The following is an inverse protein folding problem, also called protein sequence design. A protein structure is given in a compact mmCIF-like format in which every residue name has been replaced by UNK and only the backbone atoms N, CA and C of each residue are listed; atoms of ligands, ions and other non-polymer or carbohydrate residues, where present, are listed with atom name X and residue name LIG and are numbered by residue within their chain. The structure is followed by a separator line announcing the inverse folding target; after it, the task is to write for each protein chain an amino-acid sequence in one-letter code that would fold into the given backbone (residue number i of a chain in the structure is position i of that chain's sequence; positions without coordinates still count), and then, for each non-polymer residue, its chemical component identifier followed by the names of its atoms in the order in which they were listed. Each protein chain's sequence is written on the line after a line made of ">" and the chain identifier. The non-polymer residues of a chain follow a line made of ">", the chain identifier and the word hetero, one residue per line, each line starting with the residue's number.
data_IF_120296865306
#
_entry.id   IF_120296865306
#
_cell.length_a   1.000
_cell.length_b   1.000
_cell.length_c   1.000
_cell.angle_alpha   90.00
_cell.angle_beta   90.00
_cell.angle_gamma   90.00
#
_symmetry.space_group_name_H-M   'P 1'
#
loop_
_entity.id
_entity.type
_entity.pdbx_description
1 polymer ?
#
# COMPACT_ATOMS: atom_id res chain seq x y z
N UNK A 1 7.82 11.13 -22.60
CA UNK A 1 8.56 10.55 -23.01
C UNK A 1 10.28 11.20 -23.76
N UNK A 2 9.95 12.53 -24.00
CA UNK A 2 11.16 13.09 -24.88
C UNK A 2 12.39 12.88 -24.07
N UNK A 3 11.92 13.43 -22.65
CA UNK A 3 13.69 13.59 -21.64
C UNK A 3 14.47 12.41 -21.66
N UNK A 4 13.93 11.11 -21.70
CA UNK A 4 14.84 10.02 -20.84
C UNK A 4 15.36 9.50 -22.47
N UNK A 5 15.13 9.14 -23.58
CA UNK A 5 15.73 8.96 -24.75
C UNK A 5 16.59 9.96 -25.12
N UNK A 6 16.64 11.60 -24.67
CA UNK A 6 17.79 12.44 -24.67
C UNK A 6 18.54 12.21 -23.96
N UNK A 7 18.93 11.63 -22.58
CA UNK A 7 19.86 11.36 -21.80
C UNK A 7 20.72 10.38 -21.84
N UNK A 8 20.40 9.34 -22.96
CA UNK A 8 21.43 7.59 -23.43
C UNK A 8 21.62 8.36 -24.86
N UNK A 9 21.09 9.66 -25.30
CA UNK A 9 21.90 10.21 -25.91
C UNK A 9 23.25 10.58 -25.69
N UNK A 10 23.21 11.09 -24.78
CA UNK A 10 24.39 12.11 -23.89
C UNK A 10 25.49 11.31 -23.72
N UNK A 11 25.75 10.33 -23.26
CA UNK A 11 26.83 9.37 -22.96
C UNK A 11 27.16 8.38 -23.64
N UNK A 12 28.11 7.51 -23.81
CA UNK A 12 28.18 6.29 -24.23
C UNK A 12 29.28 5.36 -22.84
N UNK A 13 29.11 3.93 -22.60
CA UNK A 13 29.87 3.52 -21.46
C UNK A 13 31.22 3.27 -21.80
N UNK A 14 32.50 3.56 -20.98
CA UNK A 14 33.77 3.28 -21.50
C UNK A 14 33.77 2.04 -21.59
N UNK A 15 33.23 0.89 -20.87
CA UNK A 15 33.22 -0.54 -20.63
C UNK A 15 32.21 -1.24 -21.13
N UNK A 16 31.75 -1.56 -21.73
CA UNK A 16 29.86 -2.37 -22.46
C UNK A 16 30.35 -3.81 -22.05
N UNK A 17 31.16 -3.71 -22.44
CA UNK A 17 31.35 -5.68 -22.46
C UNK A 17 31.81 -6.01 -21.38
N UNK A 18 32.11 -5.05 -20.27
CA UNK A 18 32.30 -5.66 -18.79
C UNK A 18 31.64 -5.28 -17.23
N UNK A 19 30.13 -4.71 -18.66
CA UNK A 19 29.31 -4.54 -17.49
C UNK A 19 28.40 -5.89 -17.27
N UNK A 20 28.41 -5.80 -15.75
CA UNK A 20 27.49 -7.04 -15.15
C UNK A 20 26.37 -7.08 -15.74
N UNK A 21 25.70 -8.49 -16.17
CA UNK A 21 24.32 -8.89 -16.89
C UNK A 21 23.17 -8.45 -15.98
N UNK A 22 23.45 -8.34 -14.37
CA UNK A 22 22.52 -7.67 -13.45
C UNK A 22 21.92 -6.58 -13.06
N UNK A 23 22.92 -5.88 -13.75
CA UNK A 23 23.27 -3.84 -14.16
C UNK A 23 22.72 -4.14 -15.46
N UNK A 24 21.76 -4.54 -16.23
CA UNK A 24 21.21 -4.60 -17.49
C UNK A 24 19.52 -5.23 -17.55
N UNK A 25 19.10 -4.25 -18.50
CA UNK A 25 17.59 -4.88 -18.13
C UNK A 25 17.07 -5.94 -19.54
N UNK A 26 16.39 -6.72 -18.93
CA UNK A 26 16.15 -8.13 -20.04
C UNK A 26 15.26 -8.03 -21.05
N UNK A 27 14.34 -6.77 -21.02
CA UNK A 27 14.26 -6.04 -22.52
C UNK A 27 15.05 -5.73 -23.28
N UNK A 28 15.85 -4.46 -23.13
CA UNK A 28 16.58 -4.36 -24.04
C UNK A 28 18.42 -4.56 -24.34
N UNK A 29 18.60 -5.29 -23.42
CA UNK A 29 19.75 -5.86 -22.84
C UNK A 29 20.78 -4.37 -22.82
N UNK A 30 20.58 -3.05 -22.36
CA UNK A 30 21.16 -2.34 -21.69
C UNK A 30 21.34 -2.02 -20.45
N UNK A 31 22.38 -1.29 -19.82
CA UNK A 31 22.33 -1.04 -18.07
C UNK A 31 20.72 -0.40 -18.47
N UNK A 32 20.59 -0.69 -17.01
CA UNK A 32 19.34 -0.10 -16.39
C UNK A 32 19.07 0.73 -16.17
N UNK A 33 17.55 1.94 -16.69
CA UNK A 33 17.54 3.27 -16.60
C UNK A 33 16.47 3.50 -15.72
N UNK A 34 16.20 4.29 -14.39
CA UNK A 34 15.27 4.09 -13.82
C UNK A 34 14.68 2.48 -13.37
N UNK A 35 15.18 2.15 -12.92
CA UNK A 35 14.95 0.45 -12.42
C UNK A 35 13.85 0.15 -11.85
N UNK A 36 12.92 -0.65 -12.06
CA UNK A 36 12.24 -1.20 -11.45
C UNK A 36 12.14 -3.08 -10.94
N UNK A 37 11.36 -2.95 -10.02
CA UNK A 37 11.50 -5.00 -9.70
C UNK A 37 10.32 -5.28 -9.60
N UNK A 38 9.99 -6.34 -10.26
CA UNK A 38 8.95 -7.03 -9.55
C UNK A 38 8.89 -7.95 -8.34
N UNK A 39 7.83 -7.48 -7.35
CA UNK A 39 8.09 -7.48 -6.36
C UNK A 39 7.99 -9.34 -6.18
N UNK A 40 6.91 -10.15 -7.20
CA UNK A 40 7.28 -11.55 -6.41
C UNK A 40 8.32 -12.93 -7.45
N UNK A 41 9.18 -11.96 -8.52
CA UNK A 41 9.96 -12.71 -8.90
C UNK A 41 11.65 -11.78 -9.28
N UNK A 42 11.70 -11.17 -8.60
CA UNK A 42 12.89 -9.96 -8.89
C UNK A 42 13.69 -9.56 -9.80
N UNK A 43 12.78 -10.02 -11.14
CA UNK A 43 13.69 -9.06 -12.28
C UNK A 43 13.24 -7.78 -12.42
N UNK A 44 14.10 -7.56 -12.82
CA UNK A 44 14.37 -6.01 -12.76
C UNK A 44 14.64 -5.48 -14.78
N UNK A 45 13.69 -4.33 -14.58
CA UNK A 45 13.51 -4.05 -15.68
C UNK A 45 13.68 -2.29 -15.44
N UNK A 46 13.65 -1.45 -16.58
CA UNK A 46 13.80 -0.27 -16.83
C UNK A 46 12.73 0.51 -16.68
N UNK A 47 12.10 1.23 -15.98
CA UNK A 47 10.73 1.90 -15.74
C UNK A 47 9.57 1.99 -17.21
N UNK A 48 10.78 2.34 -18.50
CA UNK A 48 10.16 2.58 -20.05
C UNK A 48 10.10 1.44 -20.45
N UNK A 49 10.57 0.28 -20.39
CA UNK A 49 9.95 -0.62 -20.83
C UNK A 49 8.94 -1.80 -20.00
N UNK A 50 9.12 -1.96 -18.86
CA UNK A 50 8.11 -2.61 -18.45
C UNK A 50 6.50 -2.26 -17.88
N UNK A 51 6.79 -0.89 -17.92
CA UNK A 51 5.33 0.16 -17.90
C UNK A 51 4.37 -0.53 -19.18
N UNK A 52 5.11 0.25 -20.58
CA UNK A 52 4.44 -0.19 -21.18
C UNK A 52 3.82 -1.58 -21.57
N UNK A 53 4.67 -2.36 -21.30
CA UNK A 53 4.38 -3.88 -21.18
C UNK A 53 2.98 -4.05 -20.90
N UNK A 54 3.05 -3.88 -19.08
CA UNK A 54 1.81 -3.86 -18.24
C UNK A 54 1.03 -3.10 -18.95
N UNK A 55 0.27 -2.05 -19.91
CA UNK A 55 -0.72 -1.86 -20.58
C UNK A 55 -1.80 -2.79 -21.21
N UNK A 56 -0.73 -4.06 -21.41
CA UNK A 56 -0.96 -4.81 -22.66
C UNK A 56 -1.20 -6.40 -21.75
N UNK A 57 -0.33 -6.62 -21.00
CA UNK A 57 -0.02 -8.08 -20.42
C UNK A 57 -0.24 -7.74 -19.31
N UNK A 58 -0.34 -8.86 -18.35
CA UNK A 58 -0.51 -9.11 -16.84
C UNK A 58 0.64 -10.04 -16.26
N UNK A 59 1.93 -10.41 -16.95
CA UNK A 59 2.55 -10.89 -16.86
C UNK A 59 3.92 -10.17 -16.33
N UNK A 60 4.87 -11.18 -15.85
CA UNK A 60 6.35 -10.52 -15.82
C UNK A 60 7.23 -10.89 -17.77
N UNK A 61 7.63 -10.41 -17.92
CA UNK A 61 8.05 -10.43 -19.25
C UNK A 61 9.36 -11.50 -19.38
N UNK A 62 9.98 -11.86 -18.34
CA UNK A 62 11.01 -12.55 -17.86
C UNK A 62 10.35 -13.86 -17.76
N UNK A 63 9.90 -14.30 -16.90
CA UNK A 63 9.04 -15.40 -16.15
C UNK A 63 7.82 -15.83 -17.06
N UNK A 64 7.07 -14.85 -17.31
CA UNK A 64 5.35 -15.13 -17.31
C UNK A 64 4.74 -15.10 -15.79
N UNK A 65 5.09 -14.57 -14.83
CA UNK A 65 4.34 -14.50 -13.36
C UNK A 65 3.36 -13.96 -13.16
N UNK A 66 2.03 -13.82 -13.24
CA UNK A 66 0.97 -13.10 -13.20
C UNK A 66 0.43 -13.90 -12.04
N UNK A 67 -0.40 -12.42 -11.25
CA UNK A 67 -0.74 -10.93 -11.74
C UNK A 67 0.34 -9.92 -11.39
N UNK A 68 0.89 -9.46 -12.10
CA UNK A 68 1.55 -8.18 -11.86
C UNK A 68 1.25 -6.89 -12.89
N UNK A 69 0.09 -6.28 -11.68
CA UNK A 69 0.14 -4.95 -12.12
C UNK A 69 1.17 -3.79 -11.94
N UNK A 70 0.83 -2.32 -12.39
CA UNK A 70 1.84 -1.52 -12.78
C UNK A 70 2.15 -0.95 -11.34
N UNK A 71 1.13 -0.62 -9.89
CA UNK A 71 1.27 0.11 -9.33
C UNK A 71 2.25 -0.80 -7.94
N UNK A 72 2.57 -2.44 -8.30
CA UNK A 72 3.16 -3.39 -7.40
C UNK A 72 4.58 -2.74 -8.26
N UNK A 73 5.21 -2.55 -8.70
CA UNK A 73 6.71 -2.48 -9.13
C UNK A 73 7.02 -1.68 -8.08
N UNK A 74 8.67 -1.98 -7.78
CA UNK A 74 9.31 -1.42 -6.73
C UNK A 74 10.39 -0.93 -7.34
N UNK A 75 10.90 0.16 -6.18
CA UNK A 75 12.68 0.25 -6.51
C UNK A 75 13.36 -0.65 -5.93
N UNK A 76 14.68 -0.76 -6.36
CA UNK A 76 15.70 -1.83 -6.47
C UNK A 76 16.20 -1.12 -4.84
N UNK A 77 17.16 -2.30 -4.28
CA UNK A 77 17.54 -1.96 -3.10
C UNK A 77 19.07 -0.89 -3.29
N UNK A 78 19.32 -0.28 -2.57
CA UNK A 78 20.51 0.84 -2.80
C UNK A 78 21.50 0.32 -3.41
N UNK A 79 22.09 -0.88 -2.79
CA UNK A 79 23.40 -1.55 -3.51
C UNK A 79 23.13 -1.49 -4.95
N UNK A 80 22.42 -2.08 -5.63
CA UNK A 80 22.21 -2.34 -7.03
C UNK A 80 22.20 -1.07 -7.71
N UNK A 81 21.64 -0.07 -6.98
CA UNK A 81 21.75 1.65 -7.81
C UNK A 81 23.25 1.86 -7.53
N UNK A 82 23.47 1.84 -6.85
CA UNK A 82 25.20 2.35 -6.30
C UNK A 82 26.42 1.54 -7.63
N UNK A 83 26.17 0.29 -7.40
CA UNK A 83 26.90 -0.61 -8.60
C UNK A 83 26.68 0.50 -10.12
N UNK A 84 25.28 0.28 -10.17
CA UNK A 84 24.94 1.01 -11.67
C UNK A 84 25.27 2.51 -12.11
N UNK A 85 25.58 3.39 -10.78
CA UNK A 85 26.14 4.74 -10.85
C UNK A 85 27.23 4.69 -10.60
N UNK A 86 28.29 3.64 -10.23
CA UNK A 86 29.70 3.62 -10.39
C UNK A 86 29.94 3.31 -11.96
N UNK A 87 29.09 2.68 -12.87
CA UNK A 87 29.75 2.69 -14.04
C UNK A 87 30.13 3.91 -14.76
N UNK A 88 31.37 3.96 -15.83
CA UNK A 88 32.18 4.97 -16.30
C UNK A 88 31.48 4.85 -17.40
N UNK A 89 31.54 6.06 -17.08
CA UNK A 89 31.27 6.55 -19.10
C UNK A 89 31.79 7.78 -19.89
N UNK A 90 31.93 7.95 -20.88
CA UNK A 90 32.55 8.91 -21.61
C UNK A 90 31.33 10.04 -22.15
N UNK A 91 31.62 11.24 -21.56
CA UNK A 91 30.63 12.21 -22.30
C UNK A 91 30.59 12.80 -23.73
N UNK A 92 29.50 12.32 -24.67
CA UNK A 92 29.40 12.62 -26.03
C UNK A 92 29.57 14.03 -26.34
N UNK A 93 29.19 15.17 -25.55
CA UNK A 93 29.15 16.40 -25.88
C UNK A 93 30.69 17.11 -25.82
N UNK A 94 31.20 16.93 -24.34
CA UNK A 94 32.71 17.62 -24.21
C UNK A 94 33.75 16.54 -24.60
N UNK A 95 33.79 15.23 -24.91
CA UNK A 95 34.67 14.27 -24.83
C UNK A 95 35.06 13.65 -23.20
N UNK A 96 34.82 14.31 -22.26
CA UNK A 96 35.59 13.81 -21.03
C UNK A 96 35.04 12.37 -20.42
N UNK A 97 36.05 11.35 -20.25
CA UNK A 97 35.93 9.76 -20.07
C UNK A 97 36.10 9.90 -18.26
N UNK A 98 35.40 8.42 -17.68
CA UNK A 98 36.18 8.31 -16.45
C UNK A 98 34.83 8.67 -15.60
N UNK A 99 34.05 9.58 -16.23
CA UNK A 99 32.86 10.50 -15.40
C UNK A 99 31.71 9.01 -14.94
N UNK A 100 31.16 9.00 -13.51
CA UNK A 100 30.66 8.10 -12.99
C UNK A 100 29.32 8.26 -13.34
N UNK A 101 28.37 7.05 -13.82
CA UNK A 101 26.94 7.33 -14.36
C UNK A 101 26.26 8.37 -13.50
N UNK A 102 26.37 8.15 -11.87
CA UNK A 102 25.82 9.02 -10.94
C UNK A 102 26.02 10.23 -11.18
N UNK A 103 27.20 10.51 -11.58
CA UNK A 103 27.25 12.12 -11.60
C UNK A 103 27.27 12.93 -13.05
N UNK A 104 26.85 11.96 -13.56
CA UNK A 104 26.74 12.82 -15.31
C UNK A 104 25.50 13.98 -15.39
N UNK A 105 24.57 13.88 -14.38
CA UNK A 105 23.87 15.04 -14.62
C UNK A 105 24.63 16.42 -13.87
N UNK A 106 25.42 16.21 -12.48
CA UNK A 106 26.41 17.15 -12.36
C UNK A 106 27.02 17.48 -13.36
N UNK A 107 27.88 16.63 -14.00
CA UNK A 107 28.78 16.72 -15.00
C UNK A 107 27.72 18.08 -16.20
N UNK A 108 27.07 17.38 -16.67
CA UNK A 108 26.46 18.05 -17.77
C UNK A 108 25.90 19.29 -17.54
N UNK A 109 25.24 19.78 -15.95
CA UNK A 109 24.97 21.02 -15.77
C UNK A 109 26.19 21.63 -14.72
N UNK A 110 26.71 21.47 -14.64
CA UNK A 110 27.91 22.48 -13.61
C UNK A 110 29.08 22.17 -14.37
N UNK A 111 29.76 21.39 -15.17
CA UNK A 111 31.20 20.92 -14.94
C UNK A 111 31.50 21.39 -16.79
N UNK A 112 30.39 20.45 -17.89
CA UNK A 112 30.85 20.46 -19.00
C UNK A 112 30.89 21.60 -19.91
N UNK A 113 31.70 21.89 -20.58
CA UNK A 113 32.02 23.02 -21.07
C UNK A 113 31.30 23.19 -22.43
N UNK A 114 30.83 21.92 -23.07
CA UNK A 114 30.36 22.01 -24.52
C UNK A 114 28.55 21.57 -24.16
N UNK A 115 27.82 21.54 -22.95
CA UNK A 115 26.56 21.28 -22.98
C UNK A 115 25.62 22.73 -22.21
N UNK A 116 24.76 22.51 -23.43
CA UNK A 116 23.19 23.80 -23.16
C UNK A 116 23.27 23.80 -21.74
N UNK A 117 23.32 24.99 -21.36
CA UNK A 117 22.28 25.22 -20.17
C UNK A 117 21.31 26.68 -19.96
N UNK A 118 20.22 25.85 -19.73
CA UNK A 118 19.37 26.83 -19.41
C UNK A 118 19.90 28.50 -18.58
N UNK A 119 18.42 29.47 -18.95
CA UNK A 119 18.90 30.44 -18.21
C UNK A 119 18.45 30.27 -17.02
N UNK A 120 19.19 31.32 -15.92
CA UNK A 120 18.74 31.05 -14.57
C UNK A 120 17.46 31.66 -14.23
N UNK A 121 16.84 32.11 -15.37
CA UNK A 121 15.01 32.20 -14.70
C UNK A 121 14.35 31.23 -15.94
N UNK A 122 14.55 29.66 -15.84
CA UNK A 122 14.24 28.61 -16.37
C UNK A 122 12.95 28.21 -16.20
N UNK A 123 12.80 28.48 -14.93
CA UNK A 123 11.97 27.80 -13.64
C UNK A 123 10.35 29.07 -13.50
N UNK A 124 10.73 29.93 -14.17
CA UNK A 124 9.53 30.66 -14.88
C UNK A 124 9.18 31.02 -16.44
N UNK A 125 9.75 29.72 -16.73
CA UNK A 125 9.54 29.44 -18.49
C UNK A 125 10.48 30.48 -19.24
N UNK A 126 11.39 30.95 -18.78
CA UNK A 126 12.37 31.21 -19.82
C UNK A 126 12.80 30.61 -20.63
N UNK A 127 12.94 30.35 -21.99
CA UNK A 127 12.96 29.43 -23.10
C UNK A 127 13.97 29.39 -23.52
N UNK A 128 15.15 30.31 -22.97
CA UNK A 128 16.24 30.15 -23.65
C UNK A 128 17.32 29.16 -23.03
N UNK A 129 17.81 28.33 -23.88
CA UNK A 129 18.95 27.10 -23.44
C UNK A 129 20.04 27.07 -24.85
N UNK A 130 21.47 27.66 -24.23
CA UNK A 130 22.38 28.05 -24.72
C UNK A 130 23.96 27.25 -24.56
N UNK A 131 25.13 27.55 -25.40
CA UNK A 131 26.21 27.22 -24.40
C UNK A 131 27.08 28.44 -23.38
N UNK A 132 27.24 27.71 -22.90
CA UNK A 132 28.13 28.97 -21.51
C UNK A 132 28.50 29.91 -21.49
N UNK A 133 29.45 30.07 -22.77
CA UNK A 133 30.04 30.96 -23.56
C UNK A 133 28.76 32.36 -23.78
N UNK A 134 27.67 31.87 -24.12
CA UNK A 134 26.62 32.66 -24.27
C UNK A 134 25.24 33.08 -23.35
N UNK A 135 25.67 32.80 -22.27
CA UNK A 135 25.12 33.03 -20.98
C UNK A 135 25.22 34.01 -20.71
N UNK A 136 26.31 35.09 -20.50
CA UNK A 136 26.23 36.52 -20.29
C UNK A 136 25.61 37.10 -21.27
N UNK A 137 25.51 36.91 -22.35
CA UNK A 137 24.82 38.00 -23.94
C UNK A 137 23.25 37.94 -23.87
N UNK A 138 22.78 37.11 -23.04
CA UNK A 138 21.35 36.68 -23.13
C UNK A 138 20.81 36.91 -21.70
N UNK A 139 21.66 37.20 -20.42
CA UNK A 139 21.16 37.65 -19.30
C UNK A 139 21.32 38.96 -19.43
N UNK A 140 21.97 39.85 -20.32
CA UNK A 140 21.79 41.25 -20.31
C UNK A 140 20.58 41.80 -20.52
N UNK A 141 19.87 40.41 -21.98
CA UNK A 141 18.18 41.06 -22.27
C UNK A 141 17.38 40.08 -22.16
N UNK A 142 17.70 38.83 -20.82
CA UNK A 142 16.40 38.49 -20.60
C UNK A 142 15.56 38.97 -19.77
N UNK A 143 14.39 38.89 -20.23
CA UNK A 143 13.12 39.44 -19.53
C UNK A 143 12.70 38.78 -18.48
N UNK A 144 12.86 37.50 -18.24
CA UNK A 144 12.60 36.50 -17.50
C UNK A 144 13.40 36.79 -15.96
N UNK A 145 14.60 36.94 -16.23
CA UNK A 145 16.01 37.19 -15.08
C UNK A 145 15.51 38.71 -14.85
N UNK A 146 14.92 39.48 -15.36
CA UNK A 146 14.67 40.84 -14.30
C UNK A 146 13.53 40.88 -13.98
N UNK A 147 12.25 40.30 -14.59
CA UNK A 147 10.76 39.85 -13.84
C UNK A 147 11.06 38.77 -12.96
N UNK A 148 11.96 37.64 -12.39
CA UNK A 148 11.99 36.69 -11.75
C UNK A 148 11.94 37.25 -10.37
N UNK A 149 12.12 38.74 -9.74
CA UNK A 149 12.22 39.05 -8.38
C UNK A 149 11.01 38.93 -7.87
N UNK A 150 10.04 39.43 -9.06
CA UNK A 150 8.51 39.76 -8.60
C UNK A 150 8.15 38.33 -8.77
N UNK A 151 7.97 37.18 -9.40
CA UNK A 151 7.63 36.29 -9.40
C UNK A 151 8.11 35.57 -8.61
N UNK A 152 9.39 35.58 -7.86
CA UNK A 152 9.30 35.07 -6.23
C UNK A 152 8.65 35.26 -5.04
N UNK A 153 8.24 36.68 -4.90
CA UNK A 153 7.76 37.18 -4.14
C UNK A 153 6.30 36.92 -4.20
N UNK A 154 5.79 37.01 -5.48
CA UNK A 154 4.42 36.80 -5.87
C UNK A 154 3.92 34.88 -5.21
N UNK A 155 5.12 34.23 -5.69
CA UNK A 155 4.92 32.76 -5.60
C UNK A 155 5.34 32.20 -4.01
N UNK A 156 6.03 33.41 -3.02
CA UNK A 156 6.48 32.76 -1.58
C UNK A 156 4.82 33.22 -1.03
N UNK A 157 3.98 34.72 -1.16
CA UNK A 157 3.00 34.94 -0.78
C UNK A 157 1.67 34.02 -1.31
N UNK A 158 1.57 33.70 -2.68
CA UNK A 158 0.80 32.88 -2.77
C UNK A 158 0.36 31.55 -2.00
N UNK A 159 1.99 30.80 -2.08
CA UNK A 159 2.25 29.54 -1.43
C UNK A 159 1.69 29.64 0.34
N UNK A 160 2.32 30.60 0.84
CA UNK A 160 2.03 30.81 2.18
C UNK A 160 0.15 30.77 2.16
N UNK A 161 -0.85 31.71 1.41
CA UNK A 161 -1.98 31.81 1.66
C UNK A 161 -2.18 30.24 1.14
N UNK A 162 -2.51 29.40 0.10
CA UNK A 162 -2.54 28.32 -0.23
C UNK A 162 -2.15 27.22 1.07
N UNK A 163 -0.94 27.18 1.24
CA UNK A 163 -0.81 26.22 2.66
C UNK A 163 -1.27 26.00 3.73
N UNK A 164 -2.00 27.89 4.09
CA UNK A 164 -2.54 28.06 4.80
C UNK A 164 -3.89 27.42 4.96
N UNK A 165 -4.80 27.89 3.45
CA UNK A 165 -6.29 27.42 3.21
C UNK A 165 -6.23 26.02 3.30
N UNK A 166 -5.33 24.80 2.19
CA UNK A 166 -5.27 23.44 2.47
C UNK A 166 -4.95 23.35 3.65
N UNK A 167 -4.04 23.59 5.25
CA UNK A 167 -3.96 23.04 5.95
C UNK A 167 -5.12 23.36 6.89
N UNK A 168 -6.20 24.14 6.67
CA UNK A 168 -7.59 24.81 7.48
C UNK A 168 -8.47 23.71 6.76
N UNK A 169 -8.49 23.05 5.68
CA UNK A 169 -8.93 22.59 5.04
C UNK A 169 -9.19 20.91 5.01
N UNK A 170 -7.95 20.72 5.32
CA UNK A 170 -7.57 19.19 5.91
C UNK A 170 -7.91 19.03 7.32
N UNK A 171 -7.31 20.64 7.94
CA UNK A 171 -8.14 20.07 9.83
C UNK A 171 -9.69 19.98 9.90
N UNK A 172 -10.47 20.74 9.12
CA UNK A 172 -11.39 20.48 8.78
C UNK A 172 -12.16 18.81 8.35
N UNK A 173 -11.38 18.39 7.60
CA UNK A 173 -11.19 17.28 6.74
C UNK A 173 -11.65 16.48 7.77
N UNK A 174 -10.24 16.29 8.55
CA UNK A 174 -10.02 15.88 9.66
C UNK A 174 -11.12 14.94 11.36
N UNK A 175 -11.84 16.51 11.23
CA UNK A 175 -12.53 17.04 12.29
C UNK A 175 -14.00 15.93 11.74
N UNK A 176 -14.28 16.40 10.54
CA UNK A 176 -15.84 15.55 9.89
C UNK A 176 -15.32 14.20 9.88
N UNK A 177 -14.32 13.80 9.28
CA UNK A 177 -13.65 11.96 9.66
C UNK A 177 -13.80 12.35 10.57
N UNK A 178 -13.76 12.35 12.03
CA UNK A 178 -14.29 11.48 13.13
C UNK A 178 -15.39 11.99 13.51
N UNK A 179 -16.68 12.70 12.90
CA UNK A 179 -17.48 12.62 12.97
C UNK A 179 -18.40 11.49 12.32
N UNK A 180 -17.62 11.03 11.37
CA UNK A 180 -18.70 10.10 10.67
C UNK A 180 -18.32 8.45 11.44
N UNK A 181 -19.41 8.78 12.72
CA UNK A 181 -19.71 7.38 13.62
C UNK A 181 -19.53 6.06 13.38
N UNK A 182 -18.48 5.84 14.18
CA UNK A 182 -17.73 4.06 13.65
C UNK A 182 -18.66 3.15 13.14
N UNK A 183 -18.70 2.72 11.86
CA UNK A 183 -18.92 1.84 11.05
C UNK A 183 -18.49 0.38 11.65
N UNK A 184 -17.22 0.68 12.40
CA UNK A 184 -16.50 -0.52 12.97
C UNK A 184 -17.64 -0.74 14.77
N UNK A 185 -17.90 0.19 15.08
CA UNK A 185 -18.42 0.17 16.63
C UNK A 185 -20.24 -0.43 16.18
N UNK A 186 -20.67 -0.12 15.03
CA UNK A 186 -22.20 -0.58 14.37
C UNK A 186 -21.83 -1.87 14.04
N UNK A 187 -20.80 -2.09 13.37
CA UNK A 187 -20.49 -3.21 13.32
C UNK A 187 -20.50 -4.57 14.08
N UNK A 188 -19.54 -4.09 15.36
CA UNK A 188 -19.38 -5.05 16.69
C UNK A 188 -20.42 -5.17 17.36
N UNK A 189 -21.15 -4.25 17.19
CA UNK A 189 -22.61 -4.34 17.89
C UNK A 189 -23.87 -5.03 17.09
N UNK A 190 -23.75 -4.67 15.65
CA UNK A 190 -25.04 -5.74 15.24
C UNK A 190 -24.16 -7.46 14.92
N UNK A 191 -22.61 -7.62 15.32
CA UNK A 191 -22.47 -8.78 15.52
C UNK A 191 -22.85 -9.53 16.82
N UNK A 192 -22.87 -8.77 18.00
CA UNK A 192 -23.43 -9.14 19.20
C UNK A 192 -24.61 -8.97 19.55
N UNK A 193 -25.51 -8.29 18.74
CA UNK A 193 -26.82 -8.93 19.04
C UNK A 193 -27.11 -10.24 18.42
N UNK A 194 -26.64 -10.16 16.53
CA UNK A 194 -26.69 -11.15 15.96
C UNK A 194 -26.43 -12.47 16.88
N UNK A 195 -25.27 -12.78 17.68
CA UNK A 195 -24.70 -13.74 17.87
C UNK A 195 -25.96 -13.97 19.22
N UNK A 196 -26.38 -13.09 19.71
CA UNK A 196 -27.44 -13.24 21.20
C UNK A 196 -28.44 -13.71 20.34
N UNK A 197 -29.33 -13.60 19.31
CA UNK A 197 -30.69 -14.28 18.89
C UNK A 197 -30.21 -15.45 18.24
N UNK A 198 -29.28 -15.64 17.80
CA UNK A 198 -29.50 -17.30 17.07
C UNK A 198 -29.03 -18.34 18.63
N UNK A 199 -28.57 -17.30 19.43
CA UNK A 199 -27.83 -18.43 20.40
C UNK A 199 -29.44 -18.64 21.35
N UNK A 200 -30.47 -17.85 21.25
CA UNK A 200 -31.46 -17.78 22.22
C UNK A 200 -32.41 -19.01 20.63
N UNK A 201 -32.48 -18.65 19.62
CA UNK A 201 -33.27 -19.74 19.32
C UNK A 201 -32.64 -21.27 19.24
N UNK A 202 -31.29 -21.18 19.35
CA UNK A 202 -30.78 -22.21 19.59
C UNK A 202 -31.35 -23.06 20.65
N UNK A 203 -31.49 -22.21 21.93
CA UNK A 203 -31.87 -22.97 23.36
C UNK A 203 -33.56 -23.08 23.29
N UNK A 204 -34.20 -22.66 21.99
CA UNK A 204 -35.75 -23.02 21.87
C UNK A 204 -35.83 -24.20 21.33
N UNK A 205 -34.70 -24.51 20.18
CA UNK A 205 -34.77 -25.92 19.44
C UNK A 205 -34.48 -26.91 20.61
N UNK A 206 -33.07 -26.71 21.39
CA UNK A 206 -32.64 -27.61 22.10
C UNK A 206 -33.89 -28.03 23.49
N UNK A 207 -34.71 -26.95 23.94
CA UNK A 207 -35.75 -27.30 24.76
C UNK A 207 -36.77 -27.90 24.04
N UNK A 208 -37.51 -27.90 22.69
CA UNK A 208 -38.27 -28.45 22.26
C UNK A 208 -37.73 -29.52 21.79
N UNK A 209 -36.42 -30.44 21.90
CA UNK A 209 -35.61 -31.41 21.91
C UNK A 209 -35.61 -32.58 23.38
N UNK A 210 -35.09 -31.66 24.32
CA UNK A 210 -35.30 -32.46 25.35
C UNK A 210 -36.39 -32.51 26.30
N UNK A 211 -37.04 -31.98 26.05
CA UNK A 211 -38.18 -31.66 26.94
C UNK A 211 -38.84 -33.13 27.07
N UNK A 212 -39.54 -33.55 25.57
CA UNK A 212 -40.18 -34.74 25.90
C UNK A 212 -39.49 -36.23 26.63
N UNK A 213 -38.28 -35.61 26.49
CA UNK A 213 -37.29 -36.88 27.47
C UNK A 213 -37.53 -36.67 28.76
N UNK A 214 -36.92 -35.37 29.07
CA UNK A 214 -37.45 -34.86 30.11
C UNK A 214 -39.14 -35.88 31.18
N UNK A 215 -39.88 -35.25 29.81
CA UNK A 215 -40.99 -35.45 30.55
C UNK A 215 -41.34 -36.70 30.86
N UNK A 216 -40.63 -38.21 29.90
CA UNK A 216 -40.42 -39.33 30.47
C UNK A 216 -40.18 -39.56 31.45
N UNK A 217 -38.58 -38.71 31.77
CA UNK A 217 -37.71 -39.53 32.99
C UNK A 217 -38.12 -38.71 34.23
N UNK A 218 -39.13 -37.74 34.28
CA UNK A 218 -40.03 -37.05 35.93
C UNK A 218 -41.19 -36.20 35.25
N UNK A 219 -42.16 -36.73 35.34
CA UNK A 219 -43.41 -36.35 34.89
C UNK A 219 -44.10 -34.98 35.85
N UNK A 220 -43.28 -35.20 37.04
CA UNK A 220 -43.80 -34.57 37.78
C UNK A 220 -43.82 -32.79 37.65
N UNK A 221 -42.45 -32.51 37.32
CA UNK A 221 -41.81 -31.36 37.03
C UNK A 221 -40.87 -31.23 36.20
N UNK A 222 -41.27 -31.71 34.68
CA UNK A 222 -40.54 -31.36 33.37
C UNK A 222 -40.28 -29.71 33.11
N UNK A 223 -41.34 -28.68 33.42
CA UNK A 223 -41.13 -27.35 32.98
C UNK A 223 -39.96 -26.79 33.57
N UNK A 224 -39.58 -26.79 35.01
CA UNK A 224 -38.85 -26.52 35.80
C UNK A 224 -37.80 -27.32 35.51
N UNK A 225 -37.19 -28.38 35.35
CA UNK A 225 -36.19 -29.02 35.20
C UNK A 225 -35.37 -28.62 33.64
N UNK A 226 -36.68 -28.42 32.74
CA UNK A 226 -36.13 -28.04 31.10
C UNK A 226 -36.14 -26.71 31.37
N UNK A 227 -36.45 -25.74 32.20
CA UNK A 227 -35.85 -24.35 32.17
C UNK A 227 -34.56 -24.34 33.19
N UNK A 228 -34.34 -25.17 34.07
CA UNK A 228 -33.35 -25.20 34.66
C UNK A 228 -31.75 -25.20 34.16
N UNK A 229 -31.75 -26.61 32.95
CA UNK A 229 -31.26 -27.10 31.87
C UNK A 229 -30.91 -25.77 31.00
N UNK A 230 -32.15 -25.15 30.93
CA UNK A 230 -32.05 -24.44 29.29
C UNK A 230 -31.23 -22.81 30.05
N UNK A 231 -30.98 -22.77 31.21
CA UNK A 231 -29.82 -22.13 31.55
C UNK A 231 -28.65 -21.98 31.44
N UNK A 232 -27.64 -23.53 31.02
CA UNK A 232 -26.42 -24.06 30.54
C UNK A 232 -26.00 -23.30 29.26
N UNK A 233 -25.00 -23.34 28.82
CA UNK A 233 -24.51 -23.04 27.80
C UNK A 233 -25.14 -24.25 26.72
N UNK A 234 -25.66 -23.82 24.88
CA UNK A 234 -26.07 -24.45 24.12
C UNK A 234 -25.05 -25.66 24.01
N UNK A 235 -23.42 -25.66 23.88
CA UNK A 235 -22.85 -26.96 23.47
C UNK A 235 -22.89 -27.78 25.01
N UNK A 236 -23.32 -27.28 26.50
CA UNK A 236 -23.25 -28.14 27.28
C UNK A 236 -24.92 -29.13 27.53
N UNK A 237 -26.12 -28.31 26.74
CA UNK A 237 -27.41 -28.73 26.11
C UNK A 237 -27.22 -29.68 25.40
N UNK A 238 -26.38 -29.43 24.37
CA UNK A 238 -26.23 -30.26 22.86
C UNK A 238 -25.51 -31.54 23.79
N UNK A 239 -23.98 -31.33 24.72
CA UNK A 239 -23.44 -32.65 24.82
C UNK A 239 -24.24 -33.20 25.50
N UNK A 240 -25.29 -32.97 26.85
CA UNK A 240 -26.50 -33.45 27.46
C UNK A 240 -27.81 -34.23 26.66
N UNK A 241 -28.14 -33.80 25.47
CA UNK A 241 -28.99 -34.37 24.41
C UNK A 241 -28.55 -35.52 23.87
N UNK A 242 -26.96 -35.59 23.59
CA UNK A 242 -26.69 -36.67 22.43
C UNK A 242 -26.60 -37.61 23.44
N UNK A 243 -26.60 -38.05 24.42
CA UNK A 243 -26.56 -39.45 25.60
C UNK A 243 -27.09 -39.50 26.62
N UNK A 244 -28.21 -40.31 26.45
CA UNK A 244 -29.55 -40.43 27.63
C UNK A 244 -29.29 -40.52 28.27
N UNK A 245 -27.62 -41.08 29.44
CA UNK A 245 -26.89 -41.49 30.34
C UNK A 245 -26.57 -39.87 31.16
N UNK A 246 -26.49 -39.44 30.32
CA UNK A 246 -25.52 -38.02 30.98
C UNK A 246 -27.10 -37.01 31.31
N UNK A 247 -27.95 -37.08 30.44
CA UNK A 247 -29.39 -36.38 30.60
C UNK A 247 -29.67 -36.85 32.02
N UNK A 248 -30.09 -38.25 31.73
CA UNK A 248 -30.65 -39.03 33.10
C UNK A 248 -29.73 -38.41 34.63
N UNK A 249 -28.89 -38.56 34.94
CA UNK A 249 -28.06 -37.82 35.66
C UNK A 249 -28.30 -36.60 36.09
N UNK A 250 -28.08 -35.70 34.85
CA UNK A 250 -29.04 -34.12 35.00
C UNK A 250 -29.84 -33.73 35.88
N UNK A 251 -31.11 -34.68 34.99
CA UNK A 251 -32.60 -34.77 35.76
C UNK A 251 -32.41 -35.11 37.10
N UNK A 252 -31.73 -36.07 37.32
CA UNK A 252 -31.85 -36.23 38.86
C UNK A 252 -31.24 -35.53 39.73
N UNK A 253 -29.96 -34.54 39.22
CA UNK A 253 -29.41 -33.99 40.24
C UNK A 253 -30.48 -32.25 40.18
N UNK A 254 -30.93 -32.12 39.28
CA UNK A 254 -32.43 -31.32 38.95
C UNK A 254 -33.21 -31.43 40.15
N UNK A 255 -33.77 -32.48 40.23
CA UNK A 255 -34.89 -32.99 41.05
C UNK A 255 -34.65 -32.69 42.40
N UNK A 256 -33.20 -33.40 42.92
CA UNK A 256 -33.04 -33.62 44.20
C UNK A 256 -32.31 -31.79 44.83
N UNK A 257 -32.23 -31.23 44.21
CA UNK A 257 -31.99 -29.55 43.98
C UNK A 257 -33.11 -29.09 44.22
N UNK A 258 -34.30 -29.25 43.52
CA UNK A 258 -35.75 -28.73 43.64
C UNK A 258 -36.41 -29.30 44.72
N UNK A 259 -36.41 -30.50 45.21
CA UNK A 259 -36.87 -31.40 46.67
C UNK A 259 -36.13 -30.81 47.93
N UNK A 260 -34.70 -30.22 48.17
CA UNK A 260 -34.08 -29.90 48.97
C UNK A 260 -34.27 -28.21 49.41
N UNK A 261 -34.85 -27.66 47.63
CA UNK A 261 -35.60 -26.10 47.98
C UNK A 261 -37.23 -26.60 48.50
N UNK A 262 -37.77 -27.36 48.30
CA UNK A 262 -39.10 -27.71 48.81
C UNK A 262 -39.22 -27.84 50.46
N UNK A 263 -38.02 -28.28 50.92
CA UNK A 263 -37.63 -29.00 52.30
C UNK A 263 -37.05 -27.59 53.64
N UNK A 264 -37.47 -26.37 52.49
CA UNK A 264 -36.75 -25.35 53.52
C UNK A 264 -37.75 -24.18 53.25
N UNK A 265 -38.89 -24.09 53.43
CA UNK A 265 -40.24 -23.29 53.30
C UNK A 265 -41.08 -24.01 54.30
#
# INVERSE_FOLDING_TARGET
>A
MAEIESLICYYSYMNESMIDANLTCSIRKNPLYDPLVTPLCDHIFCSMCIKPWLEINDSCPSCRHSPLIKDQLQKPNRPLLNLLNELLIRCKRCGEENTRRGDFMHHIRRVCPKANINCSAADIKCPWTGRPDQLDIHLKTCIYTQMKPLHNEWMATTTKQTTFQVQKQCNQIAERSEQLIDIEKLAKCMLSLSAKLFAAEIKQILGEHVYPVIKQLQPNLPDKITGMLLELDNNEILKLAALDSCLKKRVEEAVALLEARCRKI
#
